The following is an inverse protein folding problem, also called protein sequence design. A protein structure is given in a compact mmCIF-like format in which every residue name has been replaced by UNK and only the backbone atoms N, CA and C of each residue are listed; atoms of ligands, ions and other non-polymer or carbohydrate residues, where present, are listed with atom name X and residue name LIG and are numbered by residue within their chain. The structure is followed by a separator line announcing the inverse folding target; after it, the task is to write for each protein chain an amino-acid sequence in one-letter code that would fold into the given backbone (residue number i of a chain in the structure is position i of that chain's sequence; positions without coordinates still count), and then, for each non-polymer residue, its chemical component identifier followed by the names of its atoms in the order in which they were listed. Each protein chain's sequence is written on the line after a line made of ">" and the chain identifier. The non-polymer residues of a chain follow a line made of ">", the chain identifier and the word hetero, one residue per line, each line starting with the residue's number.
data_IF_049130085904
#
_entry.id   IF_049130085904
#
_cell.length_a   1.000
_cell.length_b   1.000
_cell.length_c   1.000
_cell.angle_alpha   90.00
_cell.angle_beta   90.00
_cell.angle_gamma   90.00
#
_symmetry.space_group_name_H-M   'P 1'
#
loop_
_entity.id
_entity.type
_entity.pdbx_description
1 polymer ?
#
# COMPACT_ATOMS: atom_id res chain seq x y z
N UNK A 1 7.67 -5.92 -20.18
CA UNK A 1 8.02 -7.33 -20.82
C UNK A 1 8.42 -7.95 -19.15
N UNK A 2 9.59 -7.38 -18.31
CA UNK A 2 9.75 -8.53 -17.28
C UNK A 2 8.52 -8.00 -15.93
N UNK A 3 7.93 -6.82 -16.06
CA UNK A 3 6.78 -6.23 -15.24
C UNK A 3 5.99 -6.69 -15.58
N UNK A 4 5.24 -6.80 -16.68
CA UNK A 4 4.38 -7.69 -17.33
C UNK A 4 3.37 -8.58 -16.81
N UNK A 5 5.50 -9.67 -17.33
CA UNK A 5 4.34 -11.26 -17.01
C UNK A 5 4.30 -11.48 -15.44
N UNK A 6 5.14 -10.79 -14.82
CA UNK A 6 4.93 -10.52 -13.04
C UNK A 6 3.25 -10.06 -12.57
N UNK A 7 2.77 -9.23 -13.26
CA UNK A 7 1.79 -8.52 -13.44
C UNK A 7 0.55 -9.41 -13.27
N UNK A 8 0.62 -9.76 -14.63
CA UNK A 8 -0.30 -10.34 -15.45
C UNK A 8 -0.92 -11.72 -14.57
N UNK A 9 -0.15 -12.30 -14.19
CA UNK A 9 -0.25 -13.96 -13.08
C UNK A 9 -0.45 -13.02 -11.81
N UNK A 10 -0.02 -12.28 -11.25
CA UNK A 10 -0.81 -12.03 -9.97
C UNK A 10 -1.78 -11.71 -9.94
N UNK A 11 -2.46 -10.81 -11.22
CA UNK A 11 -3.73 -10.59 -11.75
C UNK A 11 -4.55 -11.31 -11.83
N UNK A 12 -4.11 -12.59 -12.56
CA UNK A 12 -4.75 -13.91 -12.83
C UNK A 12 -5.13 -14.79 -11.40
N UNK A 13 -4.06 -14.73 -10.61
CA UNK A 13 -4.69 -15.08 -9.29
C UNK A 13 -5.86 -14.93 -8.35
N UNK A 14 -6.30 -13.38 -8.38
CA UNK A 14 -7.60 -12.63 -7.97
C UNK A 14 -8.27 -13.49 -8.72
N UNK A 15 -8.49 -13.51 -10.28
CA UNK A 15 -9.60 -14.52 -11.19
C UNK A 15 -9.84 -15.71 -10.61
N UNK A 16 -8.77 -16.32 -10.76
CA UNK A 16 -9.08 -17.92 -9.87
C UNK A 16 -9.56 -17.95 -8.30
N UNK A 17 -9.40 -17.20 -7.48
CA UNK A 17 -9.44 -16.93 -5.86
C UNK A 17 -10.59 -16.75 -5.43
N UNK A 18 -11.04 -15.19 -6.21
CA UNK A 18 -12.79 -15.24 -6.09
C UNK A 18 -13.31 -15.78 -7.10
N UNK A 19 -13.57 -16.37 -8.61
CA UNK A 19 -14.41 -17.30 -9.09
C UNK A 19 -14.47 -18.38 -8.21
N UNK A 20 -13.56 -19.03 -7.88
CA UNK A 20 -13.21 -20.23 -7.25
C UNK A 20 -13.71 -21.14 -8.66
N UNK A 21 -14.33 -22.46 -8.09
CA UNK A 21 -14.84 -23.81 -9.00
C UNK A 21 -15.54 -23.63 -9.54
N UNK A 22 -16.21 -22.25 -10.48
CA UNK A 22 -17.32 -22.04 -10.58
C UNK A 22 -17.29 -22.28 -12.16
N UNK A 23 -17.82 -22.68 -13.04
CA UNK A 23 -17.81 -22.03 -14.80
C UNK A 23 -18.18 -20.48 -14.98
N UNK A 24 -19.21 -19.97 -14.63
CA UNK A 24 -19.45 -18.70 -15.06
C UNK A 24 -19.58 -17.49 -13.66
N UNK A 25 -18.14 -18.05 -13.13
CA UNK A 25 -17.31 -16.91 -12.61
C UNK A 25 -16.19 -16.21 -12.97
N UNK A 26 -15.48 -15.69 -11.88
CA UNK A 26 -14.37 -14.70 -12.53
C UNK A 26 -13.09 -15.51 -12.64
N UNK A 27 -13.18 -17.15 -12.49
CA UNK A 27 -12.43 -18.09 -12.97
C UNK A 27 -12.25 -18.54 -14.47
N UNK A 28 -13.02 -18.44 -14.93
CA UNK A 28 -13.44 -18.07 -16.69
C UNK A 28 -13.11 -17.23 -17.67
N UNK A 29 -12.08 -17.24 -18.66
CA UNK A 29 -12.26 -16.20 -18.98
C UNK A 29 -12.86 -15.75 -20.34
N UNK A 30 -14.13 -16.44 -20.37
CA UNK A 30 -15.21 -16.46 -21.34
C UNK A 30 -16.31 -15.39 -20.20
N UNK A 31 -16.33 -15.90 -19.42
CA UNK A 31 -17.37 -15.01 -17.96
C UNK A 31 -17.27 -14.16 -17.44
N UNK A 32 -15.87 -13.63 -16.50
CA UNK A 32 -15.47 -13.58 -15.69
C UNK A 32 -15.86 -11.48 -16.38
N UNK A 33 -15.94 -11.14 -17.26
CA UNK A 33 -16.37 -9.59 -17.33
C UNK A 33 -17.81 -9.72 -17.23
N UNK A 34 -18.42 -10.33 -16.89
CA UNK A 34 -20.34 -10.77 -16.77
C UNK A 34 -20.10 -10.46 -15.30
N UNK A 35 -19.02 -10.36 -13.89
CA UNK A 35 -19.21 -10.21 -13.26
C UNK A 35 -18.97 -8.99 -12.99
N UNK A 36 -19.60 -8.45 -12.00
CA UNK A 36 -19.03 -6.25 -11.69
C UNK A 36 -17.80 -6.45 -11.44
N UNK A 37 -17.99 -7.29 -10.42
CA UNK A 37 -16.52 -7.08 -9.70
C UNK A 37 -15.40 -7.14 -10.74
N UNK A 38 -15.22 -7.41 -11.78
CA UNK A 38 -14.28 -7.44 -12.86
C UNK A 38 -13.58 -6.07 -13.45
N UNK A 39 -14.56 -5.09 -13.11
CA UNK A 39 -14.30 -3.97 -12.99
C UNK A 39 -13.94 -3.12 -12.38
N UNK A 40 -13.65 -3.70 -10.71
CA UNK A 40 -13.41 -2.78 -10.03
C UNK A 40 -11.95 -3.68 -9.76
N UNK A 41 -11.98 -4.93 -9.87
CA UNK A 41 -10.57 -5.08 -10.04
C UNK A 41 -9.48 -5.32 -11.12
N UNK A 42 -9.81 -4.30 -12.11
CA UNK A 42 -9.21 -4.36 -13.35
C UNK A 42 -8.83 -2.90 -13.26
N UNK A 43 -9.65 -1.63 -12.49
CA UNK A 43 -9.55 -0.61 -11.54
C UNK A 43 -7.91 -0.61 -10.92
N UNK A 44 -8.17 -2.00 -10.17
CA UNK A 44 -7.12 -1.59 -9.46
C UNK A 44 -5.60 -2.11 -10.28
N UNK A 45 -6.03 -3.20 -11.19
CA UNK A 45 -4.59 -3.40 -11.92
C UNK A 45 -3.88 -2.20 -12.64
N UNK A 46 -5.16 -1.05 -13.39
CA UNK A 46 -4.53 -0.15 -13.53
C UNK A 46 -4.16 0.44 -13.16
N UNK A 47 -4.45 0.59 -11.40
CA UNK A 47 -3.86 1.69 -10.52
C UNK A 47 -2.52 1.17 -10.44
N UNK A 48 -2.03 0.18 -10.43
CA UNK A 48 -0.94 -0.65 -10.15
C UNK A 48 0.00 -0.37 -11.25
N UNK A 49 -0.49 -0.69 -12.75
CA UNK A 49 0.36 -0.09 -13.67
C UNK A 49 0.41 1.36 -13.64
N UNK A 50 -0.90 2.19 -13.58
CA UNK A 50 0.07 3.75 -13.02
C UNK A 50 1.12 3.62 -11.85
N UNK A 51 1.08 3.58 -10.52
CA UNK A 51 1.94 2.95 -9.71
C UNK A 51 3.30 2.99 -10.79
N UNK A 52 3.68 1.86 -11.21
CA UNK A 52 4.57 1.64 -11.80
C UNK A 52 4.97 2.10 -13.15
N UNK A 53 4.49 2.90 -14.07
CA UNK A 53 4.56 4.02 -14.31
C UNK A 53 4.91 5.59 -13.85
N UNK A 54 5.01 5.58 -12.69
CA UNK A 54 4.98 6.62 -11.71
C UNK A 54 6.39 6.58 -11.24
N UNK A 55 6.92 4.77 -10.75
CA UNK A 55 8.09 4.45 -10.33
C UNK A 55 9.15 4.48 -11.18
N UNK A 56 8.91 4.53 -12.85
CA UNK A 56 10.22 4.40 -13.92
C UNK A 56 10.58 6.05 -14.05
N UNK A 57 9.02 7.02 -14.02
CA UNK A 57 9.20 8.22 -14.01
C UNK A 57 10.45 8.50 -13.33
N UNK A 58 10.17 7.95 -11.44
CA UNK A 58 10.52 8.08 -10.25
C UNK A 58 11.90 7.70 -11.20
N UNK A 59 12.20 6.98 -11.36
CA UNK A 59 13.71 5.88 -11.74
C UNK A 59 14.25 6.82 -12.84
N UNK A 60 14.14 8.02 -13.65
CA UNK A 60 14.29 8.55 -14.93
C UNK A 60 14.75 7.15 -16.31
N UNK A 61 13.26 6.30 -15.87
CA UNK A 61 13.54 5.12 -17.13
C UNK A 61 12.12 5.34 -17.88
N UNK A 62 12.17 4.59 -18.95
CA UNK A 62 11.40 4.37 -20.34
C UNK A 62 10.13 3.51 -19.51
N UNK A 63 9.29 3.85 -19.76
CA UNK A 63 7.79 3.26 -19.44
C UNK A 63 7.07 2.61 -20.33
N UNK A 64 7.11 3.26 -21.79
CA UNK A 64 6.17 2.53 -22.61
C UNK A 64 6.58 1.39 -22.73
N UNK A 65 6.41 0.80 -23.64
CA UNK A 65 6.59 -0.86 -24.34
C UNK A 65 7.87 -1.41 -25.00
N UNK A 66 8.68 -0.55 -24.87
CA UNK A 66 10.10 -0.84 -26.04
C UNK A 66 10.57 -2.11 -26.59
N UNK A 67 10.07 -3.15 -25.40
CA UNK A 67 10.15 -4.67 -25.51
C UNK A 67 9.10 -5.41 -26.52
N UNK A 68 8.56 -4.95 -27.32
CA UNK A 68 7.03 -5.19 -28.08
C UNK A 68 6.33 -4.30 -28.63
N UNK A 69 7.42 -3.45 -29.47
CA UNK A 69 6.77 -2.33 -30.40
C UNK A 69 5.87 -2.98 -31.29
N UNK A 70 6.14 -3.25 -31.83
CA UNK A 70 4.99 -4.78 -33.16
C UNK A 70 3.89 -4.56 -32.27
N UNK A 71 3.50 -4.54 -31.43
CA UNK A 71 2.24 -4.85 -30.98
C UNK A 71 1.70 -3.68 -30.39
N UNK A 72 2.23 -2.70 -30.01
CA UNK A 72 1.68 -1.22 -29.65
C UNK A 72 1.28 -0.94 -30.49
N UNK A 73 1.76 -0.82 -32.59
CA UNK A 73 0.88 -1.01 -33.55
C UNK A 73 0.14 -1.59 -33.98
N UNK A 74 -0.39 -2.69 -33.40
CA UNK A 74 -1.19 -3.50 -33.48
C UNK A 74 -2.79 -2.70 -32.83
N UNK A 75 -3.79 -2.75 -33.98
CA UNK A 75 -5.18 -2.10 -33.12
C UNK A 75 -5.50 -3.11 -32.38
N UNK A 76 -5.98 -3.09 -30.73
CA UNK A 76 -6.51 -3.50 -29.83
C UNK A 76 -7.73 -4.56 -30.23
N UNK A 77 -8.47 -5.63 -30.62
CA UNK A 77 -9.77 -5.68 -30.89
C UNK A 77 -10.17 -6.18 -29.60
N UNK A 78 -11.67 -5.95 -28.87
CA UNK A 78 -12.59 -5.64 -29.98
C UNK A 78 -12.78 -4.00 -30.50
N UNK A 79 -12.23 -2.93 -29.46
CA UNK A 79 -11.76 -1.84 -29.63
C UNK A 79 -11.53 -1.12 -30.95
N UNK A 80 -11.27 -1.54 -31.72
CA UNK A 80 -11.13 -1.03 -33.19
C UNK A 80 -11.97 -1.28 -33.67
N UNK A 81 -12.83 -2.17 -33.38
CA UNK A 81 -14.19 -2.64 -34.64
C UNK A 81 -15.14 -1.42 -34.75
N UNK A 82 -15.78 -1.21 -35.77
CA UNK A 82 -16.35 0.00 -36.02
C UNK A 82 -17.54 -0.36 -35.72
N UNK A 83 -18.80 0.88 -35.53
CA UNK A 83 -20.07 0.58 -35.38
C UNK A 83 -20.44 -0.45 -36.42
N UNK A 84 -21.27 -1.40 -35.70
CA UNK A 84 -22.19 -1.34 -34.69
C UNK A 84 -21.45 -2.05 -33.55
N UNK A 85 -20.18 -2.89 -33.43
CA UNK A 85 -19.56 -3.45 -32.61
C UNK A 85 -19.13 -2.80 -31.65
N UNK A 86 -18.29 -1.14 -31.81
CA UNK A 86 -18.03 -0.44 -30.19
C UNK A 86 -18.47 0.67 -31.18
N UNK A 87 -19.24 1.47 -30.01
CA UNK A 87 -19.69 2.50 -30.11
C UNK A 87 -19.47 3.62 -29.28
N UNK A 88 -18.42 3.53 -28.34
CA UNK A 88 -17.47 3.99 -27.88
C UNK A 88 -16.29 4.75 -28.43
N UNK A 89 -16.13 6.49 -28.83
CA UNK A 89 -15.55 6.64 -29.37
C UNK A 89 -14.07 7.02 -28.81
N UNK A 90 -13.86 7.02 -27.89
CA UNK A 90 -12.31 7.17 -26.63
C UNK A 90 -11.73 5.77 -26.95
N UNK A 91 -12.46 4.97 -27.15
CA UNK A 91 -11.92 3.23 -27.02
C UNK A 91 -11.62 3.05 -28.42
N UNK A 92 -12.13 3.60 -29.25
CA UNK A 92 -12.06 3.75 -30.65
C UNK A 92 -10.72 4.22 -30.97
N UNK A 93 -10.84 5.40 -31.21
CA UNK A 93 -9.54 6.50 -31.30
C UNK A 93 -8.17 6.26 -30.80
N UNK A 94 -8.16 5.08 -29.56
CA UNK A 94 -7.39 4.60 -28.38
C UNK A 94 -7.16 3.14 -29.10
N UNK A 95 -7.60 2.79 -29.61
CA UNK A 95 -7.44 1.17 -30.26
C UNK A 95 -6.20 1.15 -30.45
N UNK A 96 -5.49 1.93 -31.18
CA UNK A 96 -3.84 1.71 -31.19
C UNK A 96 -3.30 2.15 -30.16
N UNK A 97 -2.47 1.14 -29.19
CA UNK A 97 -1.87 1.85 -27.76
C UNK A 97 -0.88 2.67 -27.83
N UNK A 98 -0.49 3.47 -28.76
CA UNK A 98 0.69 4.23 -28.66
C UNK A 98 0.95 5.28 -27.43
N UNK A 99 -0.70 5.66 -27.23
CA UNK A 99 -0.79 6.83 -26.87
C UNK A 99 -1.66 6.89 -25.23
N UNK A 100 -2.09 5.35 -24.79
CA UNK A 100 -2.34 5.00 -23.43
C UNK A 100 -2.32 5.05 -22.39
N UNK A 101 -0.25 5.26 -22.58
CA UNK A 101 0.40 5.10 -21.40
C UNK A 101 -0.29 6.36 -20.34
N UNK A 102 -0.03 7.73 -21.03
CA UNK A 102 -0.65 8.93 -20.47
C UNK A 102 -2.04 9.15 -20.24
N UNK A 103 -2.14 8.24 -19.25
CA UNK A 103 -4.06 8.14 -18.98
C UNK A 103 -4.85 9.36 -18.53
N UNK A 104 -4.32 10.43 -18.31
CA UNK A 104 -4.68 11.72 -17.57
C UNK A 104 -5.33 12.22 -18.26
N UNK A 105 -4.44 12.43 -19.37
CA UNK A 105 -4.46 13.10 -20.84
C UNK A 105 -5.49 12.46 -21.79
N UNK A 106 -4.82 11.18 -22.00
CA UNK A 106 -5.81 10.64 -23.22
C UNK A 106 -7.48 10.47 -22.77
N UNK A 107 -7.56 9.89 -21.72
CA UNK A 107 -9.04 9.46 -20.90
C UNK A 107 -9.52 10.26 -19.87
N UNK A 108 -9.00 11.32 -19.34
CA UNK A 108 -9.55 12.39 -18.42
C UNK A 108 -9.67 11.76 -16.82
N UNK A 109 -9.18 10.37 -16.43
CA UNK A 109 -9.00 9.89 -15.12
C UNK A 109 -8.26 9.98 -14.54
N UNK A 110 -8.19 10.08 -13.33
CA UNK A 110 -7.11 9.57 -12.58
C UNK A 110 -7.61 9.19 -10.84
N UNK A 111 -6.13 8.95 -10.08
CA UNK A 111 -6.68 7.59 -8.57
C UNK A 111 -6.45 9.09 -7.90
N UNK A 112 -7.27 8.78 -6.91
CA UNK A 112 -7.11 9.29 -5.95
C UNK A 112 -5.38 9.31 -4.77
N UNK A 113 -5.11 8.32 -5.13
CA UNK A 113 -3.58 8.12 -4.40
C UNK A 113 -2.73 7.33 -5.10
N UNK A 114 -1.93 6.93 -5.62
CA UNK A 114 -0.37 6.49 -6.16
C UNK A 114 0.45 5.45 -5.26
N UNK A 115 -0.32 5.15 -3.91
CA UNK A 115 0.08 4.69 -2.54
C UNK A 115 0.18 3.13 -3.13
N UNK A 116 1.39 2.44 -2.48
CA UNK A 116 1.26 0.75 -2.64
C UNK A 116 1.57 0.49 -1.63
N UNK A 117 0.59 -0.49 -0.44
CA UNK A 117 0.91 -0.63 0.62
C UNK A 117 1.35 0.37 1.90
N UNK A 118 0.44 1.47 1.72
CA UNK A 118 1.03 2.68 1.93
C UNK A 118 2.13 3.82 1.91
N UNK A 119 3.24 2.89 1.16
CA UNK A 119 4.24 4.38 0.72
C UNK A 119 3.88 4.82 -0.88
N UNK A 120 4.52 6.09 -0.76
CA UNK A 120 4.71 7.01 -1.67
C UNK A 120 5.62 6.12 -2.79
N UNK A 121 5.09 7.03 -4.42
CA UNK A 121 5.84 6.20 -5.20
C UNK A 121 7.80 6.65 -4.86
N UNK A 122 7.98 7.54 -4.10
CA UNK A 122 9.60 7.40 -3.96
C UNK A 122 9.98 6.53 -2.59
N UNK A 123 9.24 6.13 -1.76
CA UNK A 123 9.10 5.48 -0.32
C UNK A 123 8.96 4.17 -1.23
N UNK A 124 8.36 3.61 -1.82
CA UNK A 124 8.51 2.64 -2.62
C UNK A 124 9.79 1.99 -3.50
N UNK A 125 10.17 2.60 -3.82
CA UNK A 125 11.55 2.81 -5.03
C UNK A 125 12.59 2.46 -3.79
N UNK A 126 12.94 3.30 -2.45
CA UNK A 126 13.23 2.72 -1.40
C UNK A 126 13.33 1.69 -1.08
N UNK A 127 12.07 1.52 -0.36
CA UNK A 127 12.05 0.17 0.26
C UNK A 127 12.29 -0.91 -1.18
N UNK A 128 11.87 -1.04 -2.18
CA UNK A 128 12.55 -1.78 -3.36
C UNK A 128 13.90 -2.21 -3.76
N UNK A 129 14.70 -1.13 -3.01
CA UNK A 129 16.29 -1.22 -3.42
C UNK A 129 16.92 -1.17 -1.91
N UNK A 130 16.37 -0.90 -1.18
CA UNK A 130 17.17 -1.25 0.25
C UNK A 130 16.48 -2.34 0.91
N UNK A 131 15.00 -3.45 0.71
CA UNK A 131 14.54 -4.19 1.83
C UNK A 131 14.48 -5.50 0.69
N UNK A 132 14.34 -5.29 -0.28
CA UNK A 132 14.16 -6.13 -1.27
C UNK A 132 15.50 -6.85 -2.47
N UNK A 133 15.97 -6.13 -2.85
CA UNK A 133 17.06 -6.28 -4.23
C UNK A 133 18.64 -6.32 -2.96
N UNK A 134 18.24 -5.95 -1.51
CA UNK A 134 19.70 -6.30 -1.02
C UNK A 134 19.85 -7.68 -0.13
N UNK A 135 18.80 -8.31 -0.91
CA UNK A 135 18.69 -10.03 0.01
C UNK A 135 18.94 -10.75 -1.41
N UNK A 136 19.26 -12.15 -0.97
CA UNK A 136 19.55 -13.35 -2.16
C UNK A 136 18.20 -13.67 -2.20
N UNK A 137 18.05 -13.84 -3.58
CA UNK A 137 17.17 -14.81 -3.96
C UNK A 137 16.94 -15.50 -4.70
N UNK A 138 16.21 -16.78 -4.45
CA UNK A 138 16.37 -18.08 -5.67
C UNK A 138 14.74 -17.86 -6.34
N UNK A 139 14.46 -18.12 -7.22
CA UNK A 139 13.22 -17.77 -8.24
C UNK A 139 13.24 -19.61 -8.87
N UNK A 140 11.98 -19.63 -8.78
CA UNK A 140 11.66 -20.71 -9.81
C UNK A 140 11.42 -20.01 -11.46
N UNK A 141 11.87 -20.26 -12.24
CA UNK A 141 11.25 -19.47 -13.87
C UNK A 141 10.50 -20.47 -14.13
N UNK A 142 9.36 -20.23 -15.00
CA UNK A 142 8.79 -21.16 -15.30
C UNK A 142 7.81 -20.35 -16.63
N UNK A 143 8.56 -21.12 -17.88
CA UNK A 143 8.02 -20.63 -18.93
C UNK A 143 5.93 -20.70 -19.37
N UNK A 144 5.26 -20.08 -19.34
CA UNK A 144 4.01 -20.12 -19.04
C UNK A 144 3.37 -19.55 -20.85
N UNK A 145 2.28 -20.47 -21.05
CA UNK A 145 1.75 -20.64 -22.41
C UNK A 145 0.23 -20.86 -22.21
N UNK A 146 -0.60 -20.27 -23.32
CA UNK A 146 -1.95 -21.06 -23.18
C UNK A 146 -2.14 -22.13 -23.51
N UNK A 147 -3.02 -22.93 -22.55
CA UNK A 147 -3.85 -24.49 -22.02
C UNK A 147 -5.09 -24.60 -22.53
N UNK A 148 -5.99 -23.59 -23.13
CA UNK A 148 -7.24 -23.81 -23.40
C UNK A 148 -7.97 -23.71 -22.43
N UNK A 149 -7.24 -23.94 -21.19
CA UNK A 149 -7.73 -24.12 -19.70
C UNK A 149 -7.88 -23.01 -18.91
N UNK A 150 -8.41 -22.76 -17.47
CA UNK A 150 -8.09 -21.91 -16.11
C UNK A 150 -7.66 -23.14 -15.13
N UNK A 151 -6.59 -23.29 -14.30
CA UNK A 151 -6.63 -23.85 -13.08
C UNK A 151 -5.55 -23.07 -12.12
N UNK A 152 -5.71 -23.70 -10.95
CA UNK A 152 -4.66 -22.97 -9.89
C UNK A 152 -3.58 -23.87 -9.81
N UNK A 153 -2.28 -23.38 -10.01
CA UNK A 153 -0.91 -24.15 -10.14
C UNK A 153 -0.47 -23.76 -8.78
N UNK A 154 -0.09 -24.61 -7.77
CA UNK A 154 0.35 -25.19 -6.74
C UNK A 154 2.16 -25.41 -6.90
N UNK A 155 3.50 -24.26 -6.28
CA UNK A 155 4.68 -24.65 -6.33
C UNK A 155 4.87 -25.38 -5.51
N UNK A 156 5.76 -26.08 -5.68
CA UNK A 156 6.31 -27.08 -4.19
C UNK A 156 7.63 -27.04 -4.68
N UNK A 157 8.45 -27.10 -3.28
CA UNK A 157 9.80 -27.45 -3.38
C UNK A 157 9.88 -28.96 -2.38
N UNK A 158 11.34 -29.61 -3.07
CA UNK A 158 10.73 -31.10 -2.11
C UNK A 158 12.01 -31.17 -2.29
N UNK A 159 12.83 -31.98 -0.89
CA UNK A 159 14.75 -31.82 -0.59
C UNK A 159 14.57 -33.38 -0.71
N UNK A 160 15.64 -33.96 -1.08
CA UNK A 160 15.75 -35.27 -1.23
C UNK A 160 15.16 -36.13 0.81
N UNK A 161 13.63 -36.96 0.35
CA UNK A 161 13.74 -37.91 1.62
C UNK A 161 13.01 -36.90 2.15
N UNK A 162 12.42 -35.94 1.63
CA UNK A 162 11.59 -35.02 2.40
C UNK A 162 10.13 -35.11 1.74
N UNK A 163 8.86 -34.85 2.46
CA UNK A 163 7.68 -34.30 1.97
C UNK A 163 7.72 -33.27 1.01
N UNK A 164 6.69 -32.45 0.28
CA UNK A 164 6.46 -32.03 -0.53
C UNK A 164 6.35 -30.81 0.36
N UNK A 165 6.55 -29.44 0.61
CA UNK A 165 6.96 -27.85 0.66
C UNK A 165 6.44 -26.98 -0.10
N UNK A 166 4.84 -26.60 0.48
CA UNK A 166 4.10 -25.14 -0.59
C UNK A 166 4.86 -23.98 -0.31
N UNK A 167 5.48 -23.93 -1.29
CA UNK A 167 6.69 -22.38 -2.16
C UNK A 167 5.85 -21.50 -2.60
N UNK A 168 4.20 -21.55 -2.70
CA UNK A 168 3.53 -20.80 -3.32
C UNK A 168 2.64 -20.93 -4.43
N UNK A 169 1.55 -20.22 -5.43
CA UNK A 169 0.77 -20.69 -6.02
C UNK A 169 0.50 -19.47 -7.08
N UNK A 170 0.28 -19.64 -8.42
CA UNK A 170 -0.29 -18.72 -9.64
C UNK A 170 -1.57 -19.01 -9.85
N UNK A 171 -2.12 -18.42 -10.82
CA UNK A 171 -3.04 -19.11 -11.54
C UNK A 171 -3.35 -18.82 -12.70
N UNK A 172 -3.45 -20.03 -13.82
CA UNK A 172 -4.01 -19.66 -14.98
C UNK A 172 -5.16 -18.86 -15.66
N UNK A 173 -5.31 -17.97 -16.43
CA UNK A 173 -6.71 -18.15 -16.93
C UNK A 173 -7.02 -17.99 -18.11
N UNK A 174 -7.54 -18.95 -18.57
CA UNK A 174 -8.06 -19.37 -19.85
C UNK A 174 -9.36 -20.17 -20.20
N UNK A 175 -9.78 -20.34 -21.69
CA UNK A 175 -10.67 -20.99 -21.92
C UNK A 175 -10.48 -21.55 -23.74
N UNK A 176 -11.62 -22.20 -23.49
CA UNK A 176 -11.71 -23.19 -24.89
C UNK A 176 -11.63 -22.46 -26.00
N UNK A 177 -11.95 -20.70 -26.08
CA UNK A 177 -11.96 -19.70 -26.56
C UNK A 177 -10.44 -18.68 -26.81
N UNK A 178 -9.63 -18.88 -26.10
CA UNK A 178 -8.73 -18.28 -25.86
C UNK A 178 -7.68 -18.10 -27.40
N UNK A 179 -7.42 -17.05 -27.57
CA UNK A 179 -6.37 -17.02 -28.51
C UNK A 179 -5.39 -17.57 -28.42
N UNK A 180 -4.21 -18.36 -28.87
CA UNK A 180 -2.96 -19.10 -28.68
C UNK A 180 -1.96 -18.01 -28.37
N UNK A 181 -1.44 -18.36 -26.99
CA UNK A 181 -0.58 -17.05 -26.00
C UNK A 181 0.50 -17.97 -25.45
N UNK A 182 1.80 -17.14 -25.77
CA UNK A 182 3.09 -17.54 -24.84
C UNK A 182 3.70 -16.24 -24.06
N UNK A 183 3.84 -16.12 -23.57
CA UNK A 183 4.78 -15.25 -22.84
C UNK A 183 6.32 -15.07 -23.50
N UNK A 184 7.14 -14.24 -23.80
CA UNK A 184 8.39 -14.00 -24.15
C UNK A 184 9.72 -14.80 -23.08
N UNK A 185 9.17 -14.55 -21.97
CA UNK A 185 9.63 -14.47 -20.99
C UNK A 185 9.36 -14.95 -19.79
N UNK A 186 9.91 -16.10 -19.32
CA UNK A 186 9.79 -16.60 -17.81
C UNK A 186 9.15 -15.87 -16.62
N UNK A 187 7.53 -16.48 -16.28
CA UNK A 187 7.18 -16.24 -14.91
C UNK A 187 8.04 -16.28 -13.74
N UNK A 188 8.78 -15.30 -12.58
CA UNK A 188 9.49 -15.31 -11.66
C UNK A 188 8.66 -16.05 -10.09
N UNK A 189 9.03 -16.92 -9.50
CA UNK A 189 8.20 -16.83 -8.11
C UNK A 189 9.14 -17.25 -7.41
N UNK A 190 9.12 -16.03 -6.09
CA UNK A 190 10.39 -16.55 -5.22
C UNK A 190 10.29 -17.79 -4.06
N UNK A 191 11.03 -18.81 -4.09
CA UNK A 191 11.30 -20.07 -3.54
C UNK A 191 12.38 -20.06 -2.40
N UNK A 192 12.82 -18.42 -1.77
CA UNK A 192 13.57 -18.18 -0.31
C UNK A 192 13.04 -18.95 -0.17
N UNK A 193 11.94 -18.53 0.54
CA UNK A 193 11.80 -18.54 1.95
C UNK A 193 11.38 -20.12 2.25
N UNK A 194 11.31 -20.98 1.21
CA UNK A 194 10.95 -22.26 1.36
C UNK A 194 12.09 -23.11 0.91
N UNK A 195 13.15 -22.81 0.56
CA UNK A 195 14.23 -23.12 1.37
C UNK A 195 14.89 -22.88 2.39
N UNK A 196 14.70 -21.60 2.72
CA UNK A 196 15.38 -21.06 4.36
C UNK A 196 14.39 -21.95 5.34
N UNK A 197 13.02 -22.17 5.15
CA UNK A 197 12.15 -23.08 5.96
C UNK A 197 12.59 -24.65 5.88
N UNK A 198 13.08 -24.84 4.55
CA UNK A 198 13.64 -26.82 4.27
C UNK A 198 15.03 -26.67 4.93
N UNK A 199 15.74 -25.81 5.20
CA UNK A 199 17.32 -25.56 5.94
C UNK A 199 18.06 -25.96 4.56
N UNK A 200 17.80 -25.67 3.29
CA UNK A 200 18.53 -25.75 1.97
C UNK A 200 18.77 -24.35 1.71
N UNK A 201 20.50 -24.51 1.00
CA UNK A 201 21.11 -23.86 0.42
C UNK A 201 20.81 -23.80 -0.94
N UNK A 202 21.08 -22.48 -1.94
CA UNK A 202 20.18 -22.22 -3.05
C UNK A 202 21.04 -23.41 -4.22
N UNK A 203 22.16 -24.38 -3.71
CA UNK A 203 23.02 -25.43 -4.87
C UNK A 203 22.89 -26.44 -3.86
N UNK A 204 21.93 -26.56 -3.25
CA UNK A 204 21.70 -28.30 -2.66
C UNK A 204 21.02 -28.77 -3.37
N UNK A 205 20.53 -30.25 -3.56
CA UNK A 205 20.02 -31.00 -4.30
C UNK A 205 18.64 -30.91 -3.94
N UNK A 206 17.39 -30.03 -4.61
CA UNK A 206 16.15 -30.42 -4.48
C UNK A 206 15.40 -29.98 -5.92
N UNK A 207 13.70 -30.60 -5.73
CA UNK A 207 13.22 -30.44 -7.31
C UNK A 207 12.28 -29.34 -6.85
N UNK A 208 12.16 -28.76 -8.01
CA UNK A 208 10.87 -27.60 -7.68
C UNK A 208 9.58 -28.75 -8.97
N UNK A 209 8.37 -28.58 -8.42
CA UNK A 209 7.13 -28.86 -9.13
C UNK A 209 6.37 -28.22 -9.10
N UNK A 210 5.22 -28.36 -10.17
CA UNK A 210 4.12 -27.54 -10.18
C UNK A 210 2.91 -28.43 -10.05
N UNK A 211 1.78 -28.51 -9.67
CA UNK A 211 0.59 -29.14 -9.91
C UNK A 211 -0.36 -28.41 -9.82
N UNK A 212 -1.32 -28.42 -11.24
CA UNK A 212 -2.04 -27.80 -11.60
C UNK A 212 -3.58 -28.53 -11.39
N UNK A 213 -4.53 -28.15 -11.17
CA UNK A 213 -6.23 -28.27 -11.08
C UNK A 213 -6.84 -27.47 -11.59
N UNK A 214 -7.76 -27.74 -12.46
CA UNK A 214 -8.44 -27.03 -13.51
C UNK A 214 -9.75 -26.45 -11.84
N UNK A 215 -10.16 -25.35 -11.87
CA UNK A 215 -10.99 -24.84 -10.93
C UNK A 215 -11.99 -26.12 -10.25
N UNK A 216 -12.53 -26.60 -10.75
CA UNK A 216 -13.32 -28.21 -10.44
C UNK A 216 -12.26 -28.84 -9.64
N UNK A 217 -11.32 -28.86 -9.60
CA UNK A 217 -10.50 -29.96 -8.74
C UNK A 217 -9.81 -31.24 -9.81
N UNK A 218 -10.64 -30.49 -11.27
CA UNK A 218 -9.93 -31.93 -12.53
C UNK A 218 -7.94 -31.79 -12.46
N UNK A 219 -7.28 -32.65 -11.88
CA UNK A 219 -5.79 -32.32 -12.38
C UNK A 219 -5.84 -32.50 -14.03
N UNK A 220 -4.77 -30.98 -14.11
CA UNK A 220 -3.80 -30.61 -15.37
C UNK A 220 -2.42 -31.64 -15.45
N UNK A 221 -2.34 -32.26 -16.99
CA UNK A 221 -1.05 -32.70 -16.80
C UNK A 221 0.24 -31.60 -16.50
N UNK A 222 0.88 -32.13 -15.70
CA UNK A 222 2.39 -31.17 -15.29
C UNK A 222 2.85 -31.15 -16.30
N UNK A 223 3.13 -32.21 -17.17
CA UNK A 223 4.19 -31.95 -18.63
C UNK A 223 3.70 -30.69 -19.33
N UNK A 224 2.49 -30.19 -19.26
CA UNK A 224 2.14 -28.39 -19.93
C UNK A 224 3.12 -27.43 -19.26
N UNK A 225 4.04 -27.73 -18.72
CA UNK A 225 5.20 -26.93 -18.26
C UNK A 225 5.95 -27.54 -17.80
N UNK A 226 7.08 -28.38 -18.67
CA UNK A 226 7.86 -29.17 -18.28
C UNK A 226 9.15 -28.37 -17.54
N UNK A 227 9.78 -27.89 -18.25
CA UNK A 227 10.91 -26.82 -17.84
C UNK A 227 10.42 -25.83 -16.73
N UNK A 228 11.24 -26.26 -15.43
CA UNK A 228 11.94 -25.09 -14.33
C UNK A 228 12.69 -24.70 -13.90
N UNK A 229 13.16 -23.99 -14.53
CA UNK A 229 14.42 -23.20 -14.65
C UNK A 229 14.71 -22.62 -13.11
N UNK A 230 15.43 -23.08 -12.17
CA UNK A 230 16.01 -22.00 -10.76
C UNK A 230 17.19 -21.16 -11.13
N UNK A 231 17.30 -19.75 -10.42
CA UNK A 231 17.76 -19.19 -11.29
C UNK A 231 18.15 -18.58 -9.45
N UNK A 232 19.33 -18.00 -8.85
CA UNK A 232 19.92 -17.29 -7.72
C UNK A 232 20.16 -16.30 -8.27
N UNK A 233 19.77 -15.25 -7.65
CA UNK A 233 19.63 -13.52 -7.96
C UNK A 233 20.43 -13.11 -6.43
N UNK A 234 22.31 -12.95 -6.16
CA UNK A 234 22.56 -12.23 -5.09
C UNK A 234 22.01 -11.09 -4.96
N UNK A 235 22.22 -10.85 -3.63
CA UNK A 235 21.81 -9.09 -2.97
C UNK A 235 22.81 -8.54 -3.98
N UNK A 236 21.83 -7.38 -4.07
CA UNK A 236 22.42 -6.21 -4.82
C UNK A 236 22.55 -5.00 -3.92
N UNK A 237 23.47 -4.83 -3.76
CA UNK A 237 23.88 -3.18 -2.38
C UNK A 237 24.62 -2.42 -3.24
N UNK A 238 24.67 -2.59 -4.59
CA UNK A 238 25.09 -0.76 -5.49
C UNK A 238 24.27 0.22 -5.60
N UNK A 239 22.39 0.54 -5.06
CA UNK A 239 21.53 0.95 -4.78
C UNK A 239 22.16 1.77 -3.34
N UNK A 240 22.24 3.29 -3.28
CA UNK A 240 22.36 4.30 -2.57
C UNK A 240 21.15 4.62 -1.82
N UNK A 241 20.69 4.64 -0.66
CA UNK A 241 19.19 5.21 -0.55
C UNK A 241 19.15 6.49 -1.24
N UNK A 242 18.19 7.08 -1.81
CA UNK A 242 17.73 8.26 -1.63
C UNK A 242 16.91 8.70 -1.07
N UNK A 243 17.02 9.81 0.20
CA UNK A 243 16.84 9.76 1.59
C UNK A 243 15.44 10.66 0.63
N UNK A 244 14.35 10.29 0.76
CA UNK A 244 13.36 11.37 0.40
C UNK A 244 13.51 12.12 1.98
N UNK A 245 13.40 13.35 1.66
CA UNK A 245 13.13 14.54 3.03
C UNK A 245 11.56 14.53 3.21
N UNK A 246 10.78 14.22 2.58
CA UNK A 246 9.33 14.37 2.08
C UNK A 246 9.00 13.47 3.71
N UNK A 247 7.92 12.92 4.41
CA UNK A 247 7.17 12.59 4.72
C UNK A 247 5.72 12.75 4.98
N UNK A 248 4.96 11.75 4.70
CA UNK A 248 3.67 11.36 4.53
C UNK A 248 3.03 11.20 6.03
N UNK A 249 1.98 12.12 5.97
CA UNK A 249 0.96 11.80 7.42
C UNK A 249 -0.14 11.34 7.00
N UNK A 250 -0.48 10.05 7.71
CA UNK A 250 -1.70 9.40 7.12
C UNK A 250 -2.95 9.23 8.32
N UNK A 251 -4.37 8.93 7.59
CA UNK A 251 -5.34 8.89 8.89
C UNK A 251 -4.49 7.65 9.66
N UNK A 252 -4.86 7.94 11.07
CA UNK A 252 -4.86 6.91 11.88
C UNK A 252 -5.31 5.62 11.55
N UNK A 253 -6.65 5.84 10.91
CA UNK A 253 -7.51 4.48 10.90
C UNK A 253 -7.38 3.62 9.18
N UNK A 254 -6.12 4.50 8.85
CA UNK A 254 -5.18 3.34 7.27
C UNK A 254 -3.97 3.23 7.92
N UNK A 255 -3.23 3.30 8.93
CA UNK A 255 -2.04 2.66 9.90
C UNK A 255 -2.46 1.02 9.58
N UNK A 256 -1.17 0.45 9.25
CA UNK A 256 -1.00 -0.76 9.18
C UNK A 256 -0.01 -1.47 10.48
N UNK A 257 -0.51 -2.11 11.36
CA UNK A 257 -0.24 -3.22 12.92
C UNK A 257 1.12 -2.30 13.18
N UNK A 258 2.49 -3.17 11.92
CA UNK A 258 3.76 -2.21 11.95
C UNK A 258 4.04 -1.03 12.19
N UNK A 259 3.09 -0.41 11.27
CA UNK A 259 3.31 1.48 11.39
C UNK A 259 2.70 2.19 12.98
N UNK A 260 1.85 1.41 13.58
CA UNK A 260 0.66 1.70 14.66
C UNK A 260 2.33 1.13 15.74
N UNK A 261 2.51 0.37 15.58
CA UNK A 261 3.43 -0.54 16.72
C UNK A 261 4.81 0.51 16.60
N UNK A 262 5.72 1.01 15.60
CA UNK A 262 6.64 2.08 15.62
C UNK A 262 6.38 3.35 16.21
N UNK A 263 5.01 3.53 15.58
CA UNK A 263 4.67 4.74 16.03
C UNK A 263 4.01 5.23 17.86
N UNK A 264 3.77 3.60 18.57
CA UNK A 264 3.70 3.09 19.91
C UNK A 264 5.13 3.46 20.58
N UNK A 265 6.49 3.01 20.13
CA UNK A 265 7.73 2.85 20.35
C UNK A 265 7.71 4.15 20.61
N UNK A 266 7.95 4.69 19.71
CA UNK A 266 8.37 5.84 18.69
C UNK A 266 7.79 7.44 20.43
N UNK A 267 6.95 7.29 20.66
CA UNK A 267 6.01 7.95 21.24
C UNK A 267 6.08 7.57 22.88
N UNK A 268 6.63 6.21 23.49
CA UNK A 268 7.28 5.73 24.62
C UNK A 268 8.56 6.28 24.86
N UNK A 269 9.03 6.35 23.99
CA UNK A 269 10.51 7.08 23.93
C UNK A 269 10.74 8.56 23.68
N UNK A 270 9.72 9.14 23.25
CA UNK A 270 9.53 10.55 23.81
C UNK A 270 8.99 11.31 24.80
N UNK A 271 8.25 10.17 25.68
CA UNK A 271 7.82 10.65 26.57
C UNK A 271 8.55 10.26 28.21
N UNK A 272 9.81 9.24 27.82
CA UNK A 272 10.93 9.32 28.60
C UNK A 272 11.77 10.02 28.65
N UNK A 273 11.81 10.70 27.23
CA UNK A 273 12.90 12.22 27.46
C UNK A 273 12.65 13.33 27.95
N UNK A 274 13.30 13.23 29.25
CA UNK A 274 13.16 14.73 30.03
C UNK A 274 14.58 15.87 29.36
N UNK A 275 14.88 15.94 28.51
CA UNK A 275 15.21 16.87 27.84
C UNK A 275 14.34 17.88 27.32
N UNK A 276 15.13 19.18 26.74
CA UNK A 276 14.05 19.94 26.25
C UNK A 276 13.35 19.88 24.92
N UNK A 277 13.24 18.44 24.32
CA UNK A 277 13.25 17.86 23.36
C UNK A 277 11.85 17.05 23.53
N UNK A 278 11.51 16.28 24.64
CA UNK A 278 10.98 15.69 25.12
C UNK A 278 9.46 16.23 25.42
N UNK A 279 8.88 15.24 25.34
CA UNK A 279 7.21 15.18 25.41
C UNK A 279 6.93 16.22 26.38
N UNK A 280 7.21 16.48 27.78
CA UNK A 280 6.83 17.47 28.68
C UNK A 280 7.21 18.81 28.14
N UNK A 281 8.16 18.54 27.56
CA UNK A 281 8.34 20.50 27.03
C UNK A 281 7.49 20.66 25.80
N UNK A 282 7.46 19.66 25.01
CA UNK A 282 5.81 20.06 24.11
C UNK A 282 5.01 20.06 24.86
N UNK A 283 4.33 19.42 25.61
CA UNK A 283 3.24 20.15 26.26
C UNK A 283 2.92 21.06 26.96
N UNK A 284 4.04 21.41 27.51
CA UNK A 284 4.21 22.95 27.85
C UNK A 284 4.32 23.88 27.21
N UNK A 285 4.55 23.82 25.67
CA UNK A 285 4.74 25.13 24.59
C UNK A 285 3.08 25.41 23.94
N UNK A 286 2.37 24.84 24.93
CA UNK A 286 0.53 25.15 24.82
C UNK A 286 0.10 25.70 25.57
N UNK A 287 0.69 25.76 26.83
CA UNK A 287 -0.16 26.45 27.91
C UNK A 287 0.91 26.67 29.36
N UNK A 288 1.71 25.30 29.58
CA UNK A 288 2.15 24.95 31.27
C UNK A 288 3.49 25.94 31.49
N UNK A 289 4.35 25.84 30.01
CA UNK A 289 5.61 26.92 30.18
C UNK A 289 5.41 27.84 30.81
N UNK A 290 4.24 29.18 31.04
CA UNK A 290 4.25 30.42 31.46
C UNK A 290 5.29 31.19 31.06
N UNK A 291 5.79 30.96 30.02
CA UNK A 291 7.41 31.25 29.37
C UNK A 291 6.77 32.97 28.52
N UNK A 292 5.94 33.42 28.67
CA UNK A 292 5.31 34.69 27.87
C UNK A 292 5.31 35.97 28.49
N UNK A 293 5.39 36.98 28.30
CA UNK A 293 6.08 37.76 27.07
C UNK A 293 7.51 36.95 27.13
N UNK A 294 8.43 36.71 27.96
CA UNK A 294 9.88 36.41 28.35
C UNK A 294 9.54 35.66 29.27
N UNK A 295 10.92 34.12 29.59
CA UNK A 295 11.31 33.81 30.43
C UNK A 295 11.27 34.56 31.75
N UNK A 296 11.84 35.60 31.53
CA UNK A 296 12.02 36.91 32.43
C UNK A 296 11.43 37.58 33.44
N UNK A 297 9.89 37.71 32.45
CA UNK A 297 9.03 38.26 32.92
C UNK A 297 8.30 37.85 33.94
N UNK A 298 8.02 39.08 35.02
CA UNK A 298 7.08 39.16 36.23
C UNK A 298 5.86 38.45 36.06
N UNK A 299 5.05 38.88 35.11
CA UNK A 299 3.48 38.54 34.70
C UNK A 299 3.80 37.61 33.88
N UNK A 300 3.68 35.92 33.66
CA UNK A 300 3.18 35.01 33.39
C UNK A 300 2.25 34.88 32.17
N UNK A 301 2.30 34.31 31.50
CA UNK A 301 0.63 34.33 30.15
C UNK A 301 1.57 32.80 29.45
N UNK A 302 0.31 32.35 28.87
CA UNK A 302 0.52 31.06 27.86
C UNK A 302 1.19 31.21 26.48
N UNK A 303 2.00 30.70 26.09
CA UNK A 303 2.26 30.93 24.88
C UNK A 303 1.53 30.83 23.59
N UNK A 304 0.58 30.14 23.86
CA UNK A 304 -0.23 30.05 22.89
C UNK A 304 -1.06 30.63 22.02
N UNK A 305 -1.04 31.07 20.67
CA UNK A 305 -1.55 31.74 20.30
C UNK A 305 -3.31 31.73 19.52
N UNK A 306 -4.09 32.39 20.13
CA UNK A 306 -5.54 32.06 20.16
C UNK A 306 -6.43 33.56 20.04
N UNK A 307 -7.44 33.35 18.75
CA UNK A 307 -8.58 34.48 18.28
C UNK A 307 -7.63 35.35 17.65
N UNK A 308 -6.24 35.06 17.01
CA UNK A 308 -5.62 35.49 15.91
C UNK A 308 -5.33 35.18 14.57
N UNK A 309 -5.21 35.69 13.92
CA UNK A 309 -4.72 34.99 11.77
C UNK A 309 -3.34 34.28 12.02
N UNK A 310 -2.95 34.44 13.40
CA UNK A 310 -1.12 33.28 13.84
C UNK A 310 -1.85 32.04 14.16
N UNK A 311 -3.32 31.89 14.26
CA UNK A 311 -3.44 30.66 14.67
C UNK A 311 -2.80 29.25 14.15
N UNK A 312 -3.37 29.17 13.06
CA UNK A 312 -2.86 28.31 11.99
C UNK A 312 -1.16 28.01 11.88
N UNK A 313 -1.09 29.18 12.21
CA UNK A 313 0.89 29.32 12.03
C UNK A 313 1.47 28.42 12.94
N UNK A 314 1.36 29.03 14.39
CA UNK A 314 1.58 28.50 15.45
C UNK A 314 2.01 26.72 15.70
N UNK A 315 -0.07 26.51 15.05
CA UNK A 315 -0.01 24.93 15.37
C UNK A 315 0.35 24.39 14.59
N UNK A 316 0.93 25.12 13.52
CA UNK A 316 1.68 24.07 12.53
C UNK A 316 2.87 23.62 13.00
N UNK A 317 3.67 25.02 13.67
CA UNK A 317 5.18 24.53 14.20
C UNK A 317 4.83 23.84 15.27
N UNK A 318 4.06 23.53 16.18
CA UNK A 318 3.62 22.61 17.25
C UNK A 318 3.94 21.40 16.87
N UNK A 319 3.01 20.99 15.56
CA UNK A 319 2.82 19.88 15.41
C UNK A 319 4.13 19.04 14.50
N UNK A 320 4.77 20.29 13.74
CA UNK A 320 6.62 19.84 13.12
C UNK A 320 7.50 19.71 14.44
N UNK A 321 7.11 20.48 15.46
CA UNK A 321 8.20 20.09 16.73
C UNK A 321 7.64 18.55 16.85
N UNK A 322 6.53 18.48 17.26
CA UNK A 322 5.78 16.91 17.96
C UNK A 322 6.55 15.93 16.70
N UNK A 323 6.52 15.52 15.56
CA UNK A 323 6.78 15.18 14.22
C UNK A 323 8.01 14.95 14.47
N UNK A 324 9.01 16.15 15.00
CA UNK A 324 10.76 15.87 14.85
C UNK A 324 10.61 15.01 16.01
N UNK A 325 10.06 15.40 17.71
CA UNK A 325 10.50 14.64 18.13
C UNK A 325 10.30 13.62 18.40
N UNK A 326 9.14 12.84 17.67
CA UNK A 326 8.67 11.70 17.55
C UNK A 326 9.82 10.43 16.73
N UNK A 327 10.02 11.33 15.28
CA UNK A 327 11.41 11.16 14.30
C UNK A 327 12.58 10.81 15.13
N UNK A 328 12.95 11.60 16.17
CA UNK A 328 14.34 11.79 16.80
C UNK A 328 14.17 10.54 17.29
N UNK A 329 13.19 9.62 17.93
CA UNK A 329 13.22 8.81 18.76
C UNK A 329 12.52 7.71 17.74
N UNK A 330 12.60 7.80 16.34
CA UNK A 330 12.42 6.59 15.77
C UNK A 330 11.27 6.25 14.84
N UNK A 331 10.86 7.47 14.58
CA UNK A 331 9.77 7.31 14.34
C UNK A 331 9.83 7.16 12.65
N UNK A 332 9.22 6.25 11.70
CA UNK A 332 9.37 6.29 10.49
C UNK A 332 7.91 6.76 9.92
N UNK A 333 8.22 7.85 9.27
CA UNK A 333 7.17 8.22 8.54
C UNK A 333 6.47 9.45 8.98
N UNK A 334 5.51 10.20 8.92
CA UNK A 334 5.07 11.19 9.41
C UNK A 334 3.83 11.07 10.89
N UNK A 335 3.77 12.41 11.25
CA UNK A 335 2.59 12.10 12.46
C UNK A 335 1.70 12.17 11.44
N UNK A 336 0.34 10.96 12.05
CA UNK A 336 -0.92 10.69 11.43
C UNK A 336 -1.74 11.79 11.78
N UNK A 337 -3.04 11.58 11.52
CA UNK A 337 -3.93 12.71 11.48
C UNK A 337 -5.31 11.90 11.63
N UNK A 338 -6.31 12.54 12.31
CA UNK A 338 -7.04 12.03 12.45
C UNK A 338 -8.71 12.58 11.81
N UNK A 339 -8.96 12.12 10.92
CA UNK A 339 -10.08 12.60 10.34
C UNK A 339 -11.74 12.68 11.02
N UNK A 340 -12.09 13.85 11.95
CA UNK A 340 -12.85 13.53 12.78
C UNK A 340 -14.41 14.52 12.11
N UNK A 341 -14.21 14.80 10.86
CA UNK A 341 -14.88 15.63 10.04
C UNK A 341 -15.82 14.77 9.13
N UNK A 342 -15.30 13.25 9.04
CA UNK A 342 -16.32 12.43 8.94
C UNK A 342 -17.02 11.42 10.34
N UNK A 343 -18.13 10.93 9.52
CA UNK A 343 -19.04 10.29 10.86
C UNK A 343 -18.00 9.10 12.00
N UNK A 344 -18.44 8.98 12.79
CA UNK A 344 -17.69 8.14 13.64
C UNK A 344 -18.52 7.48 14.65
N UNK A 345 -17.85 6.06 14.66
CA UNK A 345 -18.89 5.29 15.87
C UNK A 345 -17.56 5.22 17.09
N UNK A 346 -16.38 5.05 16.93
CA UNK A 346 -15.79 4.72 17.69
C UNK A 346 -14.25 5.92 18.12
N UNK A 347 -13.48 6.21 19.19
CA UNK A 347 -12.14 7.06 19.05
C UNK A 347 -11.58 6.21 17.63
N UNK A 348 -10.45 6.48 17.64
CA UNK A 348 -9.41 5.80 16.42
C UNK A 348 -8.97 4.64 17.88
N UNK A 349 -8.71 3.10 17.76
CA UNK A 349 -8.37 2.11 17.84
C UNK A 349 -6.80 2.52 18.54
N UNK A 350 -6.11 3.36 18.05
CA UNK A 350 -4.56 3.44 18.73
C UNK A 350 -4.69 4.67 19.64
N UNK A 351 -6.28 5.15 20.07
CA UNK A 351 -5.80 5.67 21.58
C UNK A 351 -6.96 5.20 22.37
N UNK A 352 -7.52 4.15 21.61
CA UNK A 352 -8.69 3.86 22.97
C UNK A 352 -8.54 2.54 23.97
N UNK A 353 -7.33 2.04 23.66
CA UNK A 353 -6.96 0.76 24.42
C UNK A 353 -5.87 1.39 25.72
N UNK A 354 -5.80 0.73 26.85
CA UNK A 354 -5.56 1.11 27.56
C UNK A 354 -3.63 0.55 27.64
N UNK A 355 -3.50 -0.95 26.81
CA UNK A 355 -3.01 -1.93 27.24
C UNK A 355 -2.76 -2.52 25.68
N UNK A 356 -1.56 -3.26 24.97
CA UNK A 356 -1.27 -3.90 24.24
C UNK A 356 -0.47 -4.65 24.05
N UNK A 357 -0.15 -5.74 23.31
CA UNK A 357 0.49 -6.73 23.18
C UNK A 357 1.91 -6.61 22.20
N UNK A 358 2.65 -6.01 22.38
CA UNK A 358 3.77 -6.07 21.74
C UNK A 358 4.71 -7.45 20.85
N UNK A 359 4.08 -7.50 19.81
CA UNK A 359 4.55 -8.35 19.18
C UNK A 359 6.23 -8.86 18.94
N UNK A 360 6.92 -8.09 19.36
CA UNK A 360 8.65 -8.20 19.33
C UNK A 360 9.15 -8.91 20.72
N UNK A 361 8.61 -8.83 21.73
CA UNK A 361 8.99 -9.45 22.76
C UNK A 361 7.31 -9.86 23.67
N UNK A 362 6.46 -9.98 23.08
CA UNK A 362 4.94 -10.84 23.02
C UNK A 362 4.44 -10.72 24.84
N UNK A 363 5.02 -9.50 25.50
CA UNK A 363 4.74 -8.42 26.50
C UNK A 363 3.28 -7.83 26.62
N UNK A 364 2.17 -7.75 27.42
CA UNK A 364 1.68 -6.42 27.59
C UNK A 364 2.70 -5.53 28.01
N UNK A 365 1.83 -4.29 27.21
CA UNK A 365 2.23 -2.66 27.64
C UNK A 365 1.67 -1.53 27.70
N UNK A 366 1.80 -0.66 28.06
CA UNK A 366 1.35 0.36 28.46
C UNK A 366 1.13 0.94 27.49
N UNK A 367 -0.26 1.55 26.55
CA UNK A 367 -0.29 1.90 25.30
C UNK A 367 -0.19 3.98 25.78
N UNK A 368 0.90 4.61 25.04
CA UNK A 368 1.09 5.86 25.19
C UNK A 368 0.45 6.74 24.81
N UNK A 369 -0.59 6.12 23.67
CA UNK A 369 -1.67 7.12 23.18
C UNK A 369 -2.46 7.35 23.85
N UNK A 370 -3.07 5.93 25.23
CA UNK A 370 -4.32 6.31 26.10
C UNK A 370 -4.23 7.43 26.93
N UNK A 371 -3.10 8.07 27.15
CA UNK A 371 -2.99 9.09 28.62
C UNK A 371 -1.47 9.44 28.65
N UNK A 372 -1.28 10.29 28.78
CA UNK A 372 0.40 10.56 29.49
C UNK A 372 0.05 10.95 31.42
N UNK A 373 1.13 11.15 31.71
CA UNK A 373 1.65 11.93 33.21
C UNK A 373 2.08 13.24 32.60
N UNK A 374 1.57 14.18 33.86
CA UNK A 374 2.02 15.46 33.71
C UNK A 374 2.85 15.83 34.66
N UNK A 375 4.02 15.95 34.74
CA UNK A 375 5.47 15.69 35.67
C UNK A 375 4.72 17.41 36.96
N UNK A 376 4.28 18.57 35.87
CA UNK A 376 4.01 19.78 36.99
C UNK A 376 2.88 19.37 37.54
N UNK A 377 2.23 19.09 37.12
CA UNK A 377 0.92 18.93 38.18
C UNK A 377 0.96 17.16 38.96
N UNK A 378 1.25 16.55 38.86
CA UNK A 378 1.94 15.10 39.17
C UNK A 378 0.31 14.57 39.15
N UNK A 379 -0.35 14.61 37.89
CA UNK A 379 -1.28 13.88 37.38
C UNK A 379 -1.50 13.29 36.52
N UNK A 380 -2.39 12.31 35.67
CA UNK A 380 -2.25 11.42 34.46
C UNK A 380 -3.70 12.36 34.18
N UNK A 381 -3.37 12.48 32.28
CA UNK A 381 -4.56 12.79 31.70
C UNK A 381 -5.69 12.08 31.05
N UNK A 382 -6.95 12.44 31.79
CA UNK A 382 -7.89 11.75 31.30
C UNK A 382 -9.05 12.67 30.56
N UNK A 383 -10.08 11.81 29.56
CA UNK A 383 -10.32 11.49 28.72
C UNK A 383 -11.92 11.35 28.62
N UNK A 384 -13.11 12.27 29.04
CA UNK A 384 -14.06 12.34 29.01
C UNK A 384 -15.10 12.55 27.89
N UNK A 385 -15.33 11.72 26.69
CA UNK A 385 -15.72 11.72 25.32
C UNK A 385 -16.93 11.62 25.34
N UNK A 386 -17.91 12.76 24.77
CA UNK A 386 -19.31 13.25 24.78
C UNK A 386 -19.73 12.65 23.41
N UNK A 387 -20.90 11.72 23.99
CA UNK A 387 -21.18 10.96 22.71
C UNK A 387 -22.34 11.89 21.32
N UNK A 388 -22.17 13.47 21.35
CA UNK A 388 -22.84 14.12 20.96
C UNK A 388 -21.55 14.42 19.08
N UNK A 389 -19.91 13.66 19.69
CA UNK A 389 -19.12 13.03 18.57
C UNK A 389 -19.31 11.97 17.33
N UNK A 390 -20.45 11.20 18.14
CA UNK A 390 -20.34 10.09 16.99
C UNK A 390 -21.45 10.01 16.29
N UNK A 391 -21.74 11.61 15.80
CA UNK A 391 -22.90 11.52 15.38
C UNK A 391 -23.33 10.77 13.95
N UNK A 392 -24.39 10.23 13.27
CA UNK A 392 -24.84 9.95 12.61
C UNK A 392 -25.97 10.48 11.38
N UNK A 393 -25.08 11.19 10.85
CA UNK A 393 -25.77 12.17 9.36
C UNK A 393 -27.05 11.47 8.58
N UNK A 394 -28.00 11.80 8.30
CA UNK A 394 -29.02 11.64 7.10
C UNK A 394 -28.26 11.10 5.66
N UNK A 395 -28.48 10.23 5.11
CA UNK A 395 -27.98 9.63 3.61
C UNK A 395 -27.67 10.76 3.12
N UNK A 396 -26.83 11.49 2.37
CA UNK A 396 -26.49 12.70 1.66
C UNK A 396 -25.92 13.56 2.32
N UNK A 397 -25.65 13.64 4.20
CA UNK A 397 -25.80 14.79 4.42
C UNK A 397 -24.52 14.55 5.58
N UNK A 398 -23.65 16.06 5.46
CA UNK A 398 -22.33 16.15 6.26
C UNK A 398 -22.61 15.90 8.11
N UNK A 399 -21.32 15.80 8.81
CA UNK A 399 -21.55 15.95 10.43
C UNK A 399 -21.58 17.71 10.67
N UNK A 400 -22.46 17.51 11.61
CA UNK A 400 -22.22 19.23 11.97
C UNK A 400 -21.03 20.06 12.26
N UNK A 401 -20.06 19.17 12.15
CA UNK A 401 -18.55 19.66 12.22
C UNK A 401 -18.09 20.07 10.76
N UNK A 402 -18.39 19.05 10.06
CA UNK A 402 -17.92 19.05 8.08
C UNK A 402 -18.52 20.17 8.00
N UNK A 403 -20.17 20.74 8.08
CA UNK A 403 -20.60 21.21 7.31
C UNK A 403 -19.71 23.15 8.22
N UNK A 404 -19.39 22.86 9.54
CA UNK A 404 -18.85 24.15 10.32
C UNK A 404 -17.40 24.50 9.52
N UNK A 405 -16.85 23.38 8.89
CA UNK A 405 -15.46 23.49 8.31
C UNK A 405 -15.76 23.55 7.13
N UNK A 406 -16.73 23.30 5.71
CA UNK A 406 -17.70 23.83 4.57
C UNK A 406 -17.53 25.05 5.05
N UNK A 407 -18.17 25.81 6.01
CA UNK A 407 -18.34 27.00 5.85
C UNK A 407 -17.22 28.31 6.11
N UNK A 408 -15.68 27.46 6.66
CA UNK A 408 -13.94 28.04 6.62
C UNK A 408 -13.59 28.03 5.16
N UNK A 409 -13.90 26.85 4.83
CA UNK A 409 -13.45 26.63 2.94
C UNK A 409 -14.18 27.13 2.04
N UNK A 410 -15.51 27.63 2.35
CA UNK A 410 -15.70 28.68 1.55
C UNK A 410 -15.21 30.25 1.64
N UNK A 411 -14.65 30.47 2.26
CA UNK A 411 -13.65 31.67 2.42
C UNK A 411 -12.87 31.97 1.85
N UNK A 412 -12.33 33.09 0.90
CA UNK A 412 -11.58 33.13 -0.01
C UNK A 412 -10.83 33.76 0.37
N UNK A 413 -10.82 34.93 1.60
CA UNK A 413 -9.98 35.68 2.53
C UNK A 413 -9.45 34.82 3.58
N UNK A 414 -7.78 35.08 3.94
CA UNK A 414 -7.17 34.19 5.18
C UNK A 414 -7.74 34.59 6.05
N UNK A 415 -8.27 35.98 6.56
CA UNK A 415 -8.71 36.37 7.82
C UNK A 415 -9.68 36.17 7.94
N UNK A 416 -10.86 35.71 6.97
CA UNK A 416 -12.38 35.27 6.96
C UNK A 416 -12.10 33.82 7.65
N UNK A 417 -11.29 33.07 6.35
CA UNK A 417 -11.21 31.94 6.84
C UNK A 417 -10.73 31.45 8.06
#
# INVERSE_FOLDING_TARGET
>A
CDFEVQFEIAHNLIHGLVGGNTQYGLSSLSYSAFDPIFYIHHSSIDRIWAIWTALQQQRNKPYKAHCAQSYVHTPLKPFAFSSPYNNDESTFLHSTPTNVYDYIEEFGYNYDNLEFGGLTVAQLDTYINTQIKTKDRVFAGIQLHGIQKSGLANIYVTAPGREKYAAGRFALLGGPSEMPWRFDRVYKHDITHALEALKLHWADPYNVTVEINEFDGTPIDAHVFPEIDVSYEPADSSHDAVKSDVHVRKSVDKLIPTEVLNLRHALAFLEEDKSQAGYQTLGRFHGATLWCPSPSAEKKLACCLHGMPTFPHWHRLLTIQAENGLRSHGLIGGLPYWDWTQPLSSLPEIVSTKTYIDPSNNKEEANPFYSAHIDDANQDTVRSVRADLFQKPAFGEYTAIAKQILLALEQDNFCDF
#
